data_IF_717677237355
#
_entry.id   IF_717677237355
#
_cell.length_a   1.000
_cell.length_b   1.000
_cell.length_c   1.000
_cell.angle_alpha   90.00
_cell.angle_beta   90.00
_cell.angle_gamma   90.00
#
_symmetry.space_group_name_H-M   'P 1'
#
loop_
_entity.id
_entity.type
_entity.pdbx_description
1 polymer ?
#
# COMPACT_ATOMS: atom_id res chain seq x y z
N UNK A 1 -47.07 -45.44 -26.51
CA UNK A 1 -46.07 -46.77 -26.63
C UNK A 1 -45.03 -46.62 -26.16
N UNK A 2 -44.88 -48.06 -25.50
CA UNK A 2 -43.46 -48.27 -25.41
C UNK A 2 -42.90 -47.46 -23.46
N UNK A 3 -43.27 -48.15 -22.45
CA UNK A 3 -42.04 -47.81 -21.48
C UNK A 3 -40.68 -48.50 -21.93
N UNK A 4 -39.40 -48.22 -21.23
CA UNK A 4 -38.27 -48.76 -20.84
C UNK A 4 -37.85 -48.53 -19.59
N UNK A 5 -37.68 -49.33 -18.43
CA UNK A 5 -37.64 -49.05 -17.10
C UNK A 5 -35.90 -49.97 -17.04
N UNK A 6 -34.73 -49.64 -16.72
CA UNK A 6 -33.69 -49.97 -16.41
C UNK A 6 -33.02 -48.95 -15.32
N UNK A 7 -32.92 -49.12 -13.78
CA UNK A 7 -32.83 -50.21 -12.90
C UNK A 7 -31.46 -50.90 -13.20
N UNK A 8 -30.38 -50.29 -12.57
CA UNK A 8 -28.71 -51.17 -12.49
C UNK A 8 -28.83 -50.90 -10.58
N UNK A 9 -29.53 -51.72 -9.78
CA UNK A 9 -28.57 -51.88 -8.22
C UNK A 9 -27.09 -51.37 -8.43
N UNK A 10 -26.49 -50.74 -7.66
CA UNK A 10 -24.80 -51.44 -7.39
C UNK A 10 -24.83 -51.46 -5.76
N UNK A 11 -24.98 -52.87 -5.30
CA UNK A 11 -24.64 -53.32 -3.82
C UNK A 11 -23.27 -53.68 -4.33
N UNK A 12 -22.37 -52.99 -3.39
CA UNK A 12 -20.96 -53.51 -2.81
C UNK A 12 -20.59 -53.18 -1.64
N UNK A 13 -20.85 -54.30 -1.13
CA UNK A 13 -19.73 -55.36 0.29
C UNK A 13 -19.05 -54.40 1.29
N UNK A 14 -19.35 -53.98 2.21
CA UNK A 14 -18.01 -53.75 3.53
C UNK A 14 -17.10 -54.98 3.25
N UNK A 15 -16.05 -54.25 4.24
CA UNK A 15 -15.10 -55.01 4.19
C UNK A 15 -14.16 -54.46 4.99
N UNK A 16 -14.23 -54.77 6.35
CA UNK A 16 -13.17 -54.33 7.10
C UNK A 16 -12.05 -54.99 7.45
N UNK A 17 -11.02 -54.58 7.78
CA UNK A 17 -9.95 -55.33 8.09
C UNK A 17 -9.29 -55.02 9.72
N UNK A 18 -9.84 -55.44 10.31
CA UNK A 18 -8.53 -56.02 11.89
C UNK A 18 -7.69 -55.13 12.57
N UNK A 19 -8.10 -55.01 13.62
CA UNK A 19 -6.99 -54.73 14.13
C UNK A 19 -5.65 -55.80 14.39
N UNK A 20 -4.34 -55.48 14.09
CA UNK A 20 -3.07 -56.50 14.32
C UNK A 20 -2.14 -55.11 15.31
N UNK A 21 -2.11 -55.61 16.59
CA UNK A 21 -1.06 -55.55 17.45
C UNK A 21 0.18 -55.92 17.22
N UNK A 22 0.81 -55.28 16.98
CA UNK A 22 2.34 -55.63 16.96
C UNK A 22 3.45 -54.66 17.11
N UNK A 23 4.19 -54.21 18.22
CA UNK A 23 4.95 -55.00 19.25
C UNK A 23 6.51 -54.49 18.40
N UNK A 24 7.23 -54.00 19.67
CA UNK A 24 8.48 -53.18 18.77
C UNK A 24 9.71 -54.11 19.22
N UNK A 25 10.74 -54.06 18.16
CA UNK A 25 11.94 -54.20 19.00
C UNK A 25 13.11 -52.96 18.92
N UNK A 26 13.29 -52.98 20.03
CA UNK A 26 15.03 -52.82 20.59
C UNK A 26 15.47 -53.82 20.12
N UNK A 27 16.84 -53.11 19.59
CA UNK A 27 17.98 -53.79 19.18
C UNK A 27 18.61 -52.92 18.48
N UNK A 28 19.95 -52.82 19.31
CA UNK A 28 21.57 -52.24 19.02
C UNK A 28 22.13 -53.38 17.53
N UNK A 29 22.77 -52.53 16.95
CA UNK A 29 24.37 -52.33 16.20
C UNK A 29 24.84 -53.52 15.51
N UNK A 30 25.58 -53.44 14.73
CA UNK A 30 26.51 -53.49 14.11
C UNK A 30 26.52 -53.07 12.55
N UNK A 31 27.20 -52.23 12.14
CA UNK A 31 28.89 -51.91 11.48
C UNK A 31 29.23 -52.90 10.29
N UNK A 32 29.05 -52.68 9.32
CA UNK A 32 30.39 -52.90 8.99
C UNK A 32 30.52 -51.40 7.17
N UNK A 33 31.51 -50.79 7.08
CA UNK A 33 32.66 -50.61 6.83
C UNK A 33 33.05 -50.16 5.07
N UNK A 34 32.71 -48.80 5.07
CA UNK A 34 33.42 -48.38 3.47
C UNK A 34 33.58 -47.13 3.53
N UNK A 35 35.37 -47.54 4.26
CA UNK A 35 36.24 -46.41 4.03
C UNK A 35 36.43 -45.60 2.89
N UNK A 36 36.28 -44.62 2.66
CA UNK A 36 37.28 -44.20 2.00
C UNK A 36 37.82 -42.03 2.96
N UNK A 37 38.95 -42.15 3.11
CA UNK A 37 39.98 -41.33 3.18
C UNK A 37 40.15 -40.46 1.97
N UNK A 38 39.68 -38.89 2.12
CA UNK A 38 40.36 -37.95 1.78
C UNK A 38 40.89 -36.86 2.72
N UNK A 39 41.92 -36.28 2.63
CA UNK A 39 42.39 -35.09 3.43
C UNK A 39 42.14 -34.30 3.55
N UNK A 40 41.27 -33.38 5.01
CA UNK A 40 42.07 -32.12 4.71
C UNK A 40 41.42 -30.72 4.83
N UNK A 41 40.67 -30.54 6.04
CA UNK A 41 40.14 -29.31 6.50
C UNK A 41 39.97 -29.34 7.82
N UNK A 42 40.76 -28.82 8.66
CA UNK A 42 39.80 -28.74 10.12
C UNK A 42 38.61 -27.88 10.43
N UNK A 43 37.63 -28.38 11.39
CA UNK A 43 37.03 -28.05 11.79
C UNK A 43 36.88 -26.11 12.13
N UNK A 44 35.93 -25.54 10.91
CA UNK A 44 35.38 -24.46 11.56
C UNK A 44 33.67 -24.95 11.61
N UNK A 45 33.64 -25.46 12.79
CA UNK A 45 32.65 -25.06 13.68
C UNK A 45 32.78 -23.28 13.94
N UNK A 46 31.82 -22.65 12.94
CA UNK A 46 31.90 -21.77 12.88
C UNK A 46 30.70 -21.51 14.24
N UNK A 47 31.48 -20.30 15.15
CA UNK A 47 29.81 -20.25 16.04
C UNK A 47 29.24 -19.67 15.75
N UNK A 48 27.92 -20.56 15.46
CA UNK A 48 26.56 -19.93 15.61
C UNK A 48 26.40 -18.55 16.29
N UNK A 49 26.40 -17.81 15.40
CA UNK A 49 26.58 -16.17 16.13
C UNK A 49 24.99 -16.56 16.24
N UNK A 50 24.67 -16.58 17.71
CA UNK A 50 23.33 -15.67 18.43
C UNK A 50 22.88 -14.60 17.68
N UNK A 51 22.73 -14.33 16.42
CA UNK A 51 22.25 -13.56 15.87
C UNK A 51 20.82 -13.37 16.60
N UNK A 52 20.09 -12.76 17.09
CA UNK A 52 19.04 -12.57 17.13
C UNK A 52 17.64 -12.60 16.09
N UNK A 53 18.64 -12.59 14.83
CA UNK A 53 17.81 -12.70 13.70
C UNK A 53 16.86 -13.68 12.97
N UNK A 54 16.06 -14.30 14.18
CA UNK A 54 14.98 -15.55 13.62
C UNK A 54 13.74 -14.79 14.88
N UNK A 55 13.73 -13.83 15.75
CA UNK A 55 13.09 -13.56 16.71
C UNK A 55 12.22 -12.48 16.41
N UNK A 56 11.57 -11.71 15.26
CA UNK A 56 10.93 -10.36 14.93
C UNK A 56 9.77 -10.26 15.94
N UNK A 57 9.55 -9.10 16.58
CA UNK A 57 8.49 -8.52 16.61
C UNK A 57 7.79 -8.40 15.45
N UNK A 58 6.20 -8.17 15.36
CA UNK A 58 5.99 -7.53 13.86
C UNK A 58 6.55 -6.43 13.77
N UNK A 59 7.06 -6.36 12.71
CA UNK A 59 7.74 -4.87 12.57
C UNK A 59 6.57 -3.79 11.75
N UNK A 60 6.52 -3.08 11.94
CA UNK A 60 5.80 -2.01 11.51
C UNK A 60 5.57 -2.86 9.98
N UNK A 61 6.14 -2.13 9.39
CA UNK A 61 6.36 -2.85 7.64
C UNK A 61 6.26 -4.63 7.59
N UNK A 62 6.02 -4.99 8.40
CA UNK A 62 4.93 -6.41 8.06
C UNK A 62 3.41 -5.93 8.37
N UNK A 63 3.17 -5.00 9.60
CA UNK A 63 1.36 -4.63 9.44
C UNK A 63 1.39 -4.07 7.98
N UNK A 64 1.99 -2.91 7.81
CA UNK A 64 1.72 -2.11 6.67
C UNK A 64 1.97 -3.12 5.46
N UNK A 65 2.97 -4.38 5.02
CA UNK A 65 2.96 -5.29 4.31
C UNK A 65 1.27 -5.96 3.64
N UNK A 66 1.15 -6.27 5.28
CA UNK A 66 -0.39 -7.52 5.04
C UNK A 66 -1.63 -6.89 4.14
N UNK A 67 -1.95 -5.44 4.55
CA UNK A 67 -3.39 -4.48 3.23
C UNK A 67 -2.53 -4.67 1.58
N UNK A 68 -0.94 -4.58 1.72
CA UNK A 68 -0.38 -4.98 0.20
C UNK A 68 -1.13 -6.26 -0.17
N UNK A 69 -0.49 -7.10 0.03
CA UNK A 69 -0.94 -8.59 0.27
C UNK A 69 -2.16 -9.31 -0.30
N UNK A 70 -3.32 -8.75 0.66
CA UNK A 70 -4.75 -8.76 0.28
C UNK A 70 -5.16 -7.99 -0.65
N UNK A 71 -4.60 -6.61 -1.29
CA UNK A 71 -5.24 -6.17 -2.35
C UNK A 71 -4.74 -6.92 -3.72
N UNK A 72 -3.26 -7.21 -3.72
CA UNK A 72 -2.82 -8.37 -5.14
C UNK A 72 -3.52 -9.42 -4.94
N UNK A 73 -3.98 -10.50 -3.50
CA UNK A 73 -5.21 -11.54 -3.98
C UNK A 73 -5.82 -11.39 -4.15
N UNK A 74 -7.00 -9.71 -4.13
CA UNK A 74 -8.20 -9.95 -4.48
C UNK A 74 -8.06 -9.15 -6.06
N UNK A 75 -6.64 -9.00 -6.42
CA UNK A 75 -6.60 -8.46 -8.21
C UNK A 75 -6.05 -9.83 -8.81
N UNK A 76 -5.92 -10.93 -7.87
CA UNK A 76 -5.52 -12.41 -8.39
C UNK A 76 -6.75 -13.25 -8.85
N UNK A 77 -8.20 -12.89 -8.28
CA UNK A 77 -9.48 -13.01 -8.84
C UNK A 77 -10.16 -13.95 -6.90
N UNK A 78 -9.11 -14.02 -6.29
CA UNK A 78 -9.43 -14.67 -4.89
C UNK A 78 -11.28 -13.97 -4.08
N UNK A 79 -12.13 -14.59 -3.74
CA UNK A 79 -12.84 -14.07 -3.20
C UNK A 79 -12.96 -13.14 -1.95
N UNK A 80 -13.61 -11.96 -1.65
CA UNK A 80 -13.13 -12.10 0.07
C UNK A 80 -13.49 -12.61 0.78
N UNK A 81 -14.66 -13.32 0.76
CA UNK A 81 -15.07 -14.23 1.79
C UNK A 81 -14.10 -15.08 1.97
N UNK A 82 -13.08 -16.04 0.88
CA UNK A 82 -11.68 -16.59 1.17
C UNK A 82 -10.44 -16.07 2.02
N UNK A 83 -10.31 -15.05 1.34
CA UNK A 83 -9.58 -13.80 2.16
C UNK A 83 -9.79 -13.49 3.74
N UNK A 84 -11.27 -13.48 3.95
CA UNK A 84 -11.89 -13.00 5.43
C UNK A 84 -10.97 -14.65 6.30
N UNK A 85 -11.77 -15.33 5.39
CA UNK A 85 -11.85 -16.46 5.94
C UNK A 85 -10.29 -17.30 6.51
N UNK A 86 -9.25 -16.81 6.01
CA UNK A 86 -8.14 -17.09 5.79
C UNK A 86 -7.60 -16.44 7.29
N UNK A 87 -8.04 -14.99 7.13
CA UNK A 87 -7.45 -14.09 8.00
C UNK A 87 -7.74 -14.27 9.06
N UNK A 88 -8.95 -14.89 9.66
CA UNK A 88 -9.97 -15.19 10.50
C UNK A 88 -8.96 -16.26 11.30
N UNK A 89 -9.02 -17.68 10.37
CA UNK A 89 -8.42 -19.07 10.88
C UNK A 89 -6.54 -18.17 11.24
N UNK A 90 -6.01 -17.23 10.82
CA UNK A 90 -4.53 -16.99 11.48
C UNK A 90 -4.55 -15.93 12.51
N UNK A 91 -6.00 -14.91 12.84
CA UNK A 91 -6.03 -14.33 13.83
C UNK A 91 -6.71 -15.23 15.18
N UNK A 92 -7.53 -16.57 15.01
CA UNK A 92 -7.54 -17.38 16.01
C UNK A 92 -7.02 -18.14 16.97
N UNK A 93 -5.38 -18.18 15.69
CA UNK A 93 -4.20 -18.86 16.42
C UNK A 93 -3.63 -18.01 16.58
N UNK A 94 -3.28 -16.91 16.36
CA UNK A 94 -2.39 -15.51 17.09
C UNK A 94 -1.21 -15.49 15.70
N UNK A 95 -1.39 -15.71 14.74
CA UNK A 95 -0.35 -15.73 13.40
C UNK A 95 -0.10 -14.13 13.56
N UNK A 96 1.11 -13.74 12.91
CA UNK A 96 1.80 -12.57 13.52
C UNK A 96 1.42 -11.53 12.02
N UNK A 97 1.01 -10.29 11.49
CA UNK A 97 0.45 -10.50 10.32
C UNK A 97 1.92 -9.83 9.60
N UNK A 98 2.82 -10.32 9.77
CA UNK A 98 3.62 -10.27 8.61
C UNK A 98 3.64 -12.22 8.42
N UNK A 99 3.75 -13.12 9.07
CA UNK A 99 3.19 -14.46 8.36
C UNK A 99 2.26 -14.78 7.98
N UNK A 100 1.16 -14.01 8.08
CA UNK A 100 -0.50 -13.89 7.61
C UNK A 100 -0.05 -12.88 5.87
N UNK A 101 0.49 -12.16 5.99
CA UNK A 101 1.33 -11.65 4.56
C UNK A 101 1.77 -12.33 3.54
N UNK A 102 2.22 -13.10 4.21
CA UNK A 102 3.33 -14.52 3.68
C UNK A 102 2.61 -15.39 3.06
N UNK A 103 1.36 -15.74 3.86
CA UNK A 103 0.62 -16.87 2.89
C UNK A 103 0.27 -16.19 2.04
N UNK A 104 -0.43 -15.50 2.32
CA UNK A 104 -1.40 -14.75 0.89
C UNK A 104 -0.43 -13.76 -0.52
N UNK A 105 0.46 -13.43 -0.12
CA UNK A 105 1.28 -13.29 -1.51
C UNK A 105 1.92 -14.80 -1.80
N UNK A 106 1.91 -15.78 -1.54
CA UNK A 106 2.51 -16.68 -1.88
C UNK A 106 0.78 -17.44 -2.91
N UNK A 107 -0.11 -17.32 -2.16
CA UNK A 107 -1.44 -17.38 -3.32
C UNK A 107 -1.41 -16.82 -4.14
N UNK A 108 -1.72 -15.98 -4.18
CA UNK A 108 -1.15 -14.40 -5.17
C UNK A 108 -0.45 -15.11 -6.52
N UNK A 109 0.95 -15.65 -6.13
CA UNK A 109 1.82 -15.65 -7.22
C UNK A 109 1.47 -17.29 -7.91
N UNK A 110 0.85 -18.28 -6.76
CA UNK A 110 0.45 -19.19 -7.66
C UNK A 110 -0.71 -19.02 -8.25
N UNK A 111 -1.72 -18.51 -8.05
CA UNK A 111 -2.91 -17.92 -8.74
C UNK A 111 -2.82 -17.00 -9.98
N UNK A 112 -1.32 -16.23 -9.90
CA UNK A 112 -0.81 -15.38 -11.09
C UNK A 112 -0.31 -16.83 -12.45
N UNK A 113 -0.08 -17.72 -11.71
CA UNK A 113 1.30 -18.91 -12.39
C UNK A 113 -0.28 -19.84 -13.21
N UNK A 114 -0.86 -20.17 -11.94
CA UNK A 114 -1.95 -21.43 -12.08
C UNK A 114 -3.53 -21.46 -12.13
N UNK A 115 -3.65 -19.86 -12.09
CA UNK A 115 -5.12 -19.44 -12.12
C UNK A 115 -5.82 -20.40 -10.38
N UNK A 116 -7.08 -19.19 -10.22
CA UNK A 116 -7.34 -19.25 -9.11
C UNK A 116 -8.01 -20.57 -8.66
N UNK A 117 -8.03 -21.12 -7.36
CA UNK A 117 -8.52 -22.35 -6.85
C UNK A 117 -9.55 -22.43 -5.56
N UNK A 118 -10.91 -22.58 -6.15
CA UNK A 118 -11.74 -22.38 -4.48
C UNK A 118 -11.06 -23.25 -3.87
N UNK A 119 -11.80 -22.31 -2.17
CA UNK A 119 -11.60 -23.12 -0.97
C UNK A 119 -10.28 -22.43 -0.40
N UNK A 120 -9.87 -21.44 -0.85
CA UNK A 120 -8.31 -21.43 -0.33
C UNK A 120 -8.49 -20.70 1.29
N UNK A 121 -9.21 -19.83 1.71
CA UNK A 121 -9.70 -19.42 3.20
C UNK A 121 -9.65 -20.68 4.42
N UNK A 122 -10.63 -22.00 3.63
CA UNK A 122 -11.01 -23.30 4.58
C UNK A 122 -9.31 -23.92 4.24
N UNK A 123 -8.58 -24.01 3.39
CA UNK A 123 -7.45 -24.42 3.29
C UNK A 123 -6.10 -24.05 4.17
N UNK A 124 -5.92 -23.17 4.58
CA UNK A 124 -5.55 -22.47 5.22
C UNK A 124 -5.45 -22.34 6.59
N UNK A 125 -6.76 -22.44 6.96
CA UNK A 125 -7.29 -22.76 8.21
C UNK A 125 -6.90 -24.12 8.96
N UNK A 126 -6.75 -25.22 7.37
CA UNK A 126 -6.67 -26.38 8.05
C UNK A 126 -5.71 -26.22 8.61
N UNK A 127 -4.54 -25.92 7.21
CA UNK A 127 -2.91 -26.13 7.73
C UNK A 127 -2.59 -25.69 8.61
N UNK A 128 -3.04 -24.27 9.17
CA UNK A 128 -2.66 -23.72 10.54
C UNK A 128 -3.82 -24.80 11.60
N UNK A 129 -4.52 -25.23 11.54
CA UNK A 129 -5.24 -26.30 12.67
C UNK A 129 -4.02 -27.50 12.54
N UNK A 130 -3.60 -28.11 11.66
CA UNK A 130 -2.58 -28.69 11.52
C UNK A 130 -1.24 -28.70 11.71
N UNK A 131 -0.87 -27.36 12.33
CA UNK A 131 0.16 -26.63 12.93
C UNK A 131 1.44 -26.35 12.00
N UNK A 132 1.34 -26.25 10.72
CA UNK A 132 1.83 -25.57 9.33
C UNK A 132 1.97 -24.15 9.75
N UNK A 133 3.59 -23.73 9.77
CA UNK A 133 3.85 -22.26 9.62
C UNK A 133 4.81 -22.05 8.79
N UNK A 134 4.89 -21.04 8.76
CA UNK A 134 6.08 -20.18 8.18
C UNK A 134 6.39 -20.57 6.54
N UNK A 135 7.58 -20.64 6.47
CA UNK A 135 7.73 -21.59 5.02
C UNK A 135 7.10 -22.99 4.69
N UNK A 136 7.45 -23.56 5.71
CA UNK A 136 5.99 -25.14 5.33
C UNK A 136 4.85 -24.66 4.80
N UNK A 137 3.82 -23.80 5.69
CA UNK A 137 2.89 -23.75 5.36
C UNK A 137 3.07 -22.66 3.70
N UNK A 138 3.88 -22.12 3.41
CA UNK A 138 3.80 -21.73 1.83
C UNK A 138 4.09 -22.70 1.11
N UNK A 139 4.68 -23.45 1.58
CA UNK A 139 5.46 -24.81 0.59
C UNK A 139 4.11 -25.30 0.14
N UNK A 140 3.06 -25.94 1.47
CA UNK A 140 1.65 -26.85 0.94
C UNK A 140 0.69 -25.83 0.31
N UNK A 141 0.91 -24.64 0.51
CA UNK A 141 -0.11 -23.60 -0.22
C UNK A 141 0.52 -23.82 -2.23
N UNK A 142 2.14 -23.84 -1.71
CA UNK A 142 2.15 -23.84 -3.17
C UNK A 142 1.88 -24.81 -3.95
N UNK A 143 2.05 -25.93 -3.31
CA UNK A 143 1.83 -27.42 -3.52
C UNK A 143 0.45 -28.11 -3.74
N UNK A 144 -0.40 -27.09 -3.49
CA UNK A 144 -1.99 -27.17 -3.72
C UNK A 144 -2.62 -27.37 -4.93
N UNK A 145 -2.72 -28.63 -5.20
CA UNK A 145 -3.72 -29.20 -6.47
C UNK A 145 -4.97 -28.89 -6.59
N UNK A 146 -5.93 -29.18 -5.37
CA UNK A 146 -7.22 -29.41 -5.52
C UNK A 146 -8.15 -28.84 -4.75
N UNK A 147 -9.30 -28.11 -4.92
CA UNK A 147 -10.00 -26.98 -4.24
C UNK A 147 -10.45 -27.60 -3.12
N UNK A 148 -10.83 -27.25 -2.13
CA UNK A 148 -11.32 -26.99 -1.09
C UNK A 148 -12.96 -27.51 -0.45
N UNK A 149 -13.44 -28.35 -0.72
CA UNK A 149 -15.39 -27.95 -0.57
C UNK A 149 -15.81 -27.60 1.03
N UNK A 150 -16.16 -27.56 1.22
CA UNK A 150 -16.96 -27.09 2.98
C UNK A 150 -16.94 -28.25 3.49
N UNK A 151 -16.05 -28.07 4.75
CA UNK A 151 -16.09 -28.81 5.88
C UNK A 151 -17.58 -29.29 6.49
N UNK A 152 -17.89 -31.07 7.01
CA UNK A 152 -18.59 -30.92 7.66
C UNK A 152 -18.63 -30.35 9.36
N UNK A 153 -19.61 -29.85 10.15
CA UNK A 153 -19.84 -29.31 11.58
C UNK A 153 -18.63 -30.05 12.51
N UNK A 154 -18.51 -31.68 12.44
CA UNK A 154 -18.14 -32.03 12.96
C UNK A 154 -16.46 -31.74 12.75
N UNK A 155 -16.22 -31.50 11.24
CA UNK A 155 -14.53 -31.60 11.18
C UNK A 155 -14.61 -29.81 11.32
N UNK A 156 -15.19 -29.24 11.36
CA UNK A 156 -15.40 -27.54 11.85
C UNK A 156 -14.95 -27.30 13.27
N UNK A 157 -15.67 -28.39 13.91
CA UNK A 157 -15.45 -28.14 15.89
C UNK A 157 -14.50 -29.11 16.26
N UNK A 158 -13.19 -29.95 15.18
CA UNK A 158 -12.11 -30.86 15.43
C UNK A 158 -11.23 -29.45 14.83
N UNK A 159 -11.22 -28.93 13.92
CA UNK A 159 -10.70 -27.79 13.39
C UNK A 159 -10.16 -26.39 14.93
N UNK A 160 -11.00 -26.15 14.82
CA UNK A 160 -11.60 -25.21 16.20
C UNK A 160 -11.02 -25.53 17.44
N UNK A 161 -10.98 -27.06 18.03
CA UNK A 161 -10.13 -27.24 18.99
C UNK A 161 -8.98 -27.25 18.68
N UNK A 162 -8.34 -27.81 17.32
CA UNK A 162 -6.93 -27.34 16.90
C UNK A 162 -6.33 -26.29 17.20
N UNK A 163 -7.17 -25.32 16.42
CA UNK A 163 -6.91 -24.00 16.38
C UNK A 163 -6.85 -23.09 18.18
N UNK A 164 -7.35 -23.62 18.96
CA UNK A 164 -7.53 -23.05 19.87
C UNK A 164 -5.83 -23.70 20.92
N UNK A 165 -5.69 -24.75 20.97
CA UNK A 165 -4.43 -25.86 21.21
C UNK A 165 -2.99 -24.86 20.17
N UNK A 166 -3.50 -24.53 19.24
CA UNK A 166 -2.46 -24.01 18.60
C UNK A 166 -1.89 -22.77 19.08
N UNK A 167 -3.08 -21.24 19.31
CA UNK A 167 -3.14 -20.38 20.15
C UNK A 167 -2.39 -20.43 21.40
N UNK A 168 -2.56 -21.40 22.29
CA UNK A 168 -1.99 -21.72 23.58
C UNK A 168 -0.29 -22.21 23.35
N UNK A 169 -0.16 -22.39 22.46
CA UNK A 169 1.23 -22.39 21.72
C UNK A 169 1.65 -21.88 21.17
N UNK A 170 1.30 -20.78 20.72
CA UNK A 170 1.97 -19.32 20.00
C UNK A 170 2.10 -18.53 21.03
N UNK A 171 0.70 -18.33 22.11
CA UNK A 171 1.24 -17.66 22.70
C UNK A 171 2.28 -17.95 23.68
N UNK A 172 2.30 -19.03 24.19
CA UNK A 172 3.72 -19.58 24.96
C UNK A 172 4.99 -19.17 24.05
N UNK A 173 5.34 -19.43 22.79
CA UNK A 173 6.27 -18.88 21.47
C UNK A 173 6.30 -17.38 21.79
N UNK A 174 5.34 -16.93 21.69
CA UNK A 174 5.58 -15.14 21.98
C UNK A 174 5.89 -14.64 22.98
N UNK A 175 5.85 -15.20 24.43
CA UNK A 175 5.89 -14.75 25.72
C UNK A 175 7.71 -15.15 25.34
N UNK A 176 7.85 -16.43 25.06
CA UNK A 176 9.79 -16.68 25.31
C UNK A 176 10.30 -15.84 24.19
N UNK A 177 9.35 -15.73 23.08
CA UNK A 177 10.02 -14.21 22.16
C UNK A 177 10.40 -12.76 22.46
N UNK A 178 9.49 -12.59 23.64
CA UNK A 178 9.38 -11.40 24.15
C UNK A 178 10.59 -11.40 25.25
N UNK A 179 10.34 -12.29 25.69
CA UNK A 179 11.82 -12.64 26.85
C UNK A 179 13.06 -12.51 26.38
N UNK A 180 13.54 -13.08 25.11
CA UNK A 180 14.44 -12.95 24.16
C UNK A 180 14.75 -11.97 23.70
N UNK A 181 13.65 -11.15 23.33
CA UNK A 181 14.03 -10.03 22.71
C UNK A 181 14.30 -8.33 24.24
N UNK A 182 14.11 -8.87 25.06
CA UNK A 182 14.47 -8.50 25.98
C UNK A 182 15.65 -8.18 26.83
N UNK A 183 16.13 -9.53 26.68
CA UNK A 183 17.63 -10.12 26.90
C UNK A 183 18.76 -8.80 26.01
N UNK A 184 18.22 -9.52 24.39
CA UNK A 184 19.32 -8.45 23.58
C UNK A 184 19.06 -7.19 23.76
N UNK A 185 17.94 -6.65 23.71
CA UNK A 185 17.98 -5.64 23.78
C UNK A 185 18.98 -4.98 24.92
N UNK A 186 18.18 -5.51 25.98
CA UNK A 186 19.53 -5.29 27.31
C UNK A 186 20.83 -5.56 27.29
N UNK A 187 21.50 -6.33 26.51
CA UNK A 187 23.25 -6.79 25.72
C UNK A 187 23.25 -5.61 24.67
N UNK A 188 22.43 -4.15 24.40
CA UNK A 188 22.68 -3.71 22.83
C UNK A 188 22.77 -3.91 21.84
N UNK A 189 22.70 -5.56 21.58
CA UNK A 189 22.16 -6.16 20.27
C UNK A 189 21.28 -5.27 19.54
N UNK A 190 21.71 -4.45 18.13
CA UNK A 190 20.62 -3.89 17.04
C UNK A 190 19.92 -5.22 16.50
N UNK A 191 18.42 -5.17 16.09
CA UNK A 191 17.88 -6.39 15.49
C UNK A 191 17.84 -5.56 14.08
N UNK A 192 18.33 -6.52 13.40
CA UNK A 192 17.63 -6.29 11.70
C UNK A 192 16.54 -6.55 11.20
N UNK A 193 15.92 -5.46 10.62
CA UNK A 193 14.74 -6.04 9.79
C UNK A 193 14.67 -6.05 8.93
N UNK A 194 14.62 -8.15 9.09
CA UNK A 194 14.15 -8.39 8.17
C UNK A 194 12.83 -8.37 6.51
N UNK A 195 12.12 -7.67 7.07
CA UNK A 195 10.69 -6.88 6.34
C UNK A 195 11.28 -6.25 5.73
N UNK A 196 12.03 -5.01 5.76
CA UNK A 196 12.52 -4.15 4.71
C UNK A 196 12.75 -4.57 3.33
N UNK A 197 13.66 -5.26 3.04
CA UNK A 197 14.21 -6.47 2.04
C UNK A 197 12.42 -6.44 0.66
N UNK A 198 11.68 -7.04 1.54
CA UNK A 198 10.33 -7.71 0.62
C UNK A 198 9.46 -6.46 1.06
N UNK A 199 9.36 -5.47 1.69
CA UNK A 199 8.21 -4.25 1.47
C UNK A 199 8.88 -3.63 0.33
N UNK A 200 10.01 -3.33 0.22
CA UNK A 200 11.05 -2.71 -0.62
C UNK A 200 10.45 -3.55 -2.43
N UNK A 201 10.64 -4.84 -2.24
CA UNK A 201 10.25 -5.97 -3.27
C UNK A 201 9.02 -5.36 -4.02
N UNK A 202 8.10 -5.64 -2.90
CA UNK A 202 6.62 -5.37 -2.84
C UNK A 202 6.19 -3.65 -3.71
N UNK A 203 6.79 -2.87 -2.79
CA UNK A 203 6.83 -1.46 -3.32
C UNK A 203 7.42 -1.13 -4.96
N UNK A 204 8.25 -2.04 -5.30
CA UNK A 204 8.61 -1.95 -6.56
C UNK A 204 7.69 -2.85 -7.52
N UNK A 205 7.35 -4.09 -6.81
CA UNK A 205 6.50 -4.59 -7.90
C UNK A 205 5.39 -3.86 -8.26
N UNK A 206 4.54 -3.60 -7.53
CA UNK A 206 3.19 -2.31 -7.44
C UNK A 206 3.69 -1.20 -8.43
N UNK A 207 5.06 -0.68 -8.17
CA UNK A 207 5.18 0.59 -9.11
C UNK A 207 5.38 0.03 -10.42
N UNK A 208 5.62 -1.53 -10.69
CA UNK A 208 5.55 -1.51 -12.15
C UNK A 208 4.17 -1.77 -12.71
N UNK A 209 3.64 -2.83 -11.54
CA UNK A 209 1.94 -2.70 -12.23
C UNK A 209 1.32 -1.29 -12.62
N UNK A 210 1.06 -0.34 -11.49
CA UNK A 210 0.86 0.81 -11.53
C UNK A 210 1.33 1.38 -13.18
N UNK A 211 2.62 1.25 -13.44
CA UNK A 211 2.73 2.07 -14.58
C UNK A 211 2.04 1.17 -15.71
N UNK A 212 2.01 0.15 -15.37
CA UNK A 212 1.46 -1.08 -16.50
C UNK A 212 -0.53 -0.39 -16.96
N UNK A 213 -0.75 -0.06 -15.71
CA UNK A 213 -2.83 0.13 -15.00
C UNK A 213 -2.48 1.67 -15.66
N UNK A 214 -1.45 1.88 -15.43
CA UNK A 214 -1.98 3.51 -16.27
C UNK A 214 -1.89 3.37 -18.02
N UNK A 215 -1.28 2.94 -18.27
CA UNK A 215 -1.18 2.58 -20.10
C UNK A 215 -2.14 1.66 -19.96
N UNK A 216 -2.62 0.82 -19.84
CA UNK A 216 -3.92 0.24 -20.00
C UNK A 216 -5.28 1.51 -19.76
N UNK A 217 -5.10 1.84 -19.25
CA UNK A 217 -6.39 2.98 -18.90
C UNK A 217 -6.28 3.98 -19.98
N UNK A 218 -5.22 4.51 -20.32
CA UNK A 218 -4.57 5.39 -21.31
C UNK A 218 -5.24 4.76 -22.35
N UNK A 219 -5.07 3.34 -22.96
CA UNK A 219 -6.02 3.00 -24.12
C UNK A 219 -7.23 2.53 -24.25
N UNK A 220 -7.67 2.06 -23.09
CA UNK A 220 -9.27 2.10 -22.66
C UNK A 220 -9.54 3.55 -23.14
N UNK A 221 -9.06 4.48 -22.67
CA UNK A 221 -9.99 6.08 -22.91
C UNK A 221 -9.27 6.61 -24.19
N UNK A 222 -8.33 5.89 -25.24
CA UNK A 222 -8.42 5.91 -26.74
C UNK A 222 -9.49 5.71 -27.42
N UNK A 223 -9.99 4.23 -26.85
CA UNK A 223 -10.56 3.41 -27.21
C UNK A 223 -12.18 3.63 -27.56
N UNK A 224 -12.49 4.41 -26.10
CA UNK A 224 -13.79 4.62 -25.58
C UNK A 224 -13.91 6.04 -26.14
N UNK A 225 -13.00 6.95 -26.60
CA UNK A 225 -12.87 7.69 -26.98
C UNK A 225 -13.45 7.99 -28.90
N UNK A 226 -12.45 6.93 -29.42
CA UNK A 226 -12.79 6.42 -30.76
C UNK A 226 -13.95 5.91 -30.84
N UNK A 227 -14.50 4.99 -29.94
CA UNK A 227 -15.81 4.93 -30.43
C UNK A 227 -16.91 5.82 -29.72
N UNK A 228 -16.26 6.39 -29.27
CA UNK A 228 -17.50 8.18 -29.15
C UNK A 228 -17.42 8.85 -30.07
N UNK A 229 -16.32 8.69 -31.08
CA UNK A 229 -15.86 9.27 -32.17
C UNK A 229 -16.98 8.97 -33.46
N UNK A 230 -17.26 7.66 -33.04
CA UNK A 230 -17.76 7.13 -34.21
C UNK A 230 -18.83 7.38 -34.33
N UNK A 231 -19.79 7.14 -32.96
CA UNK A 231 -21.20 7.34 -32.78
C UNK A 231 -21.09 9.02 -33.19
N UNK A 232 -20.70 9.42 -33.00
CA UNK A 232 -20.90 10.62 -32.92
C UNK A 232 -20.13 12.09 -33.70
N UNK A 233 -19.60 11.77 -35.03
CA UNK A 233 -19.09 12.82 -35.57
C UNK A 233 -18.99 14.25 -35.04
N UNK A 234 -20.22 14.81 -35.08
CA UNK A 234 -19.86 16.16 -34.53
C UNK A 234 -19.38 16.42 -33.36
N UNK A 235 -18.54 15.31 -32.17
CA UNK A 235 -17.96 15.77 -31.28
C UNK A 235 -16.36 16.43 -31.58
N UNK A 236 -15.71 16.09 -32.90
CA UNK A 236 -14.53 17.17 -33.52
C UNK A 236 -14.86 17.90 -33.79
N UNK A 237 -16.31 18.51 -34.37
CA UNK A 237 -16.70 19.69 -34.47
C UNK A 237 -17.10 20.32 -33.00
N UNK A 238 -17.10 19.95 -31.99
CA UNK A 238 -16.95 20.23 -30.60
C UNK A 238 -15.81 20.67 -30.01
N UNK A 239 -14.71 19.88 -30.31
CA UNK A 239 -13.22 19.95 -30.07
C UNK A 239 -12.85 21.39 -30.73
N UNK A 240 -13.06 21.57 -32.16
CA UNK A 240 -12.85 23.02 -32.47
C UNK A 240 -13.32 24.04 -31.67
N UNK A 241 -14.35 24.32 -31.71
CA UNK A 241 -15.06 25.41 -31.23
C UNK A 241 -14.71 25.20 -29.42
N UNK A 242 -14.29 24.66 -28.73
CA UNK A 242 -13.43 24.42 -27.48
C UNK A 242 -12.58 24.03 -27.33
N UNK A 243 -11.37 24.37 -28.40
CA UNK A 243 -10.10 25.32 -28.50
C UNK A 243 -10.62 26.41 -29.24
N UNK A 244 -11.76 27.04 -30.01
CA UNK A 244 -11.50 28.55 -30.02
C UNK A 244 -12.31 29.54 -29.07
N UNK A 245 -12.89 28.70 -27.79
CA UNK A 245 -13.19 29.33 -27.02
C UNK A 245 -11.98 29.37 -25.67
N UNK A 246 -11.19 28.43 -26.02
CA UNK A 246 -9.83 28.78 -25.29
C UNK A 246 -8.76 30.05 -25.62
N UNK A 247 -8.66 30.06 -26.86
CA UNK A 247 -7.98 31.08 -27.42
C UNK A 247 -8.66 32.67 -26.97
N UNK A 248 -10.25 32.38 -27.66
CA UNK A 248 -10.82 33.75 -27.21
C UNK A 248 -10.96 33.99 -25.38
N UNK A 249 -10.66 33.26 -24.52
CA UNK A 249 -10.42 33.35 -23.14
C UNK A 249 -8.85 33.86 -23.02
N UNK A 250 -7.99 33.07 -23.75
CA UNK A 250 -6.58 34.04 -23.90
C UNK A 250 -6.41 35.65 -24.26
N UNK A 251 -7.12 35.63 -25.30
CA UNK A 251 -7.38 36.88 -25.86
C UNK A 251 -7.88 37.92 -24.87
N UNK A 252 -8.85 37.29 -24.00
CA UNK A 252 -9.66 38.21 -23.06
C UNK A 252 -9.32 38.52 -21.92
N UNK A 253 -7.78 37.41 -21.54
CA UNK A 253 -7.00 37.72 -20.28
C UNK A 253 -5.93 38.87 -21.02
N UNK A 254 -5.63 38.79 -22.05
CA UNK A 254 -4.70 39.94 -22.22
C UNK A 254 -4.99 40.94 -22.71
N UNK A 255 -6.84 41.06 -23.53
CA UNK A 255 -7.22 42.36 -23.57
C UNK A 255 -7.69 43.21 -22.19
N UNK A 256 -7.45 42.08 -21.11
CA UNK A 256 -8.18 42.58 -19.43
C UNK A 256 -6.58 42.99 -18.93
N UNK A 257 -5.24 42.98 -19.14
CA UNK A 257 -4.13 43.19 -18.60
C UNK A 257 -3.53 44.77 -19.52
N UNK A 258 -4.64 44.48 -20.85
CA UNK A 258 -3.89 45.97 -21.60
C UNK A 258 -5.12 46.79 -20.56
N UNK A 259 -6.06 46.62 -20.76
CA UNK A 259 -7.12 47.71 -19.71
C UNK A 259 -6.60 48.04 -18.10
N UNK A 260 -6.11 47.25 -18.08
CA UNK A 260 -5.33 47.38 -16.37
C UNK A 260 -4.00 48.58 -16.34
N UNK A 261 -2.84 47.66 -17.92
CA UNK A 261 -2.01 49.05 -17.83
C UNK A 261 -2.01 50.40 -18.29
N UNK A 262 -3.26 50.31 -19.12
CA UNK A 262 -4.13 51.72 -19.17
C UNK A 262 -4.27 52.60 -17.61
N UNK A 263 -5.09 51.86 -16.78
CA UNK A 263 -5.49 52.06 -15.95
C UNK A 263 -4.26 52.83 -14.88
N UNK A 264 -3.48 51.86 -14.72
CA UNK A 264 -2.01 52.27 -13.89
C UNK A 264 -1.65 53.56 -14.74
N UNK A 265 -1.55 53.36 -16.31
CA UNK A 265 -0.51 54.83 -16.76
C UNK A 265 -1.63 56.12 -16.32
N UNK A 266 -2.77 55.68 -16.10
CA UNK A 266 -4.15 57.12 -15.89
C UNK A 266 -4.13 57.32 -14.72
N UNK A 267 -3.18 56.74 -13.50
CA UNK A 267 -3.53 56.69 -12.37
C UNK A 267 -2.05 57.71 -12.22
N UNK A 268 -0.97 57.13 -12.72
CA UNK A 268 0.60 57.97 -13.09
C UNK A 268 0.23 59.05 -12.99
N UNK A 269 -0.62 59.57 -14.62
CA UNK A 269 -0.47 60.41 -14.80
C UNK A 269 -1.47 61.43 -13.84
N UNK A 270 -2.37 60.88 -14.06
CA UNK A 270 -3.35 62.27 -12.25
C UNK A 270 -2.37 62.21 -11.18
N UNK A 271 -1.52 61.57 -10.88
CA UNK A 271 -0.69 61.82 -9.28
C UNK A 271 0.55 62.91 -10.08
N UNK A 272 0.65 62.51 -10.99
CA UNK A 272 2.06 63.38 -11.46
C UNK A 272 1.44 65.10 -11.76
N UNK A 273 -0.55 64.87 -12.46
CA UNK A 273 -0.76 66.46 -12.20
C UNK A 273 -1.33 66.63 -10.52
N UNK A 274 -1.39 65.63 -9.44
CA UNK A 274 -1.80 66.27 -8.25
C UNK A 274 -0.23 66.98 -7.85
N UNK A 275 0.63 66.29 -7.80
CA UNK A 275 2.54 67.01 -7.74
C UNK A 275 2.28 68.61 -8.40
N UNK A 276 2.35 68.63 -9.27
CA UNK A 276 2.45 69.48 -10.26
C UNK A 276 1.33 70.89 -9.50
N UNK A 277 0.13 70.22 -9.02
CA UNK A 277 -0.54 71.37 -8.20
C UNK A 277 -0.55 71.52 -6.86
N UNK A 278 -0.16 70.49 -6.42
CA UNK A 278 0.61 70.89 -4.73
C UNK A 278 2.14 71.92 -4.76
N UNK A 279 2.88 71.20 -5.95
CA UNK A 279 4.49 72.84 -5.92
C UNK A 279 3.75 74.37 -6.35
N UNK A 280 2.75 74.21 -7.10
CA UNK A 280 1.95 75.49 -7.42
C UNK A 280 1.45 76.26 -6.51
N UNK A 281 0.64 75.56 -5.42
CA UNK A 281 -0.06 75.75 -4.29
C UNK A 281 1.42 75.97 -3.50
N UNK A 282 2.27 75.44 -3.42
CA UNK A 282 3.59 75.74 -2.20
C UNK A 282 3.93 77.29 -2.71
N UNK A 283 4.43 77.28 -4.18
CA UNK A 283 4.79 78.19 -4.62
C UNK A 283 3.67 79.60 -4.29
N UNK A 284 2.51 79.49 -4.23
CA UNK A 284 1.36 80.42 -3.99
C UNK A 284 1.21 81.22 -2.67
N UNK A 285 2.10 80.14 -1.68
CA UNK A 285 1.64 80.04 -0.37
C UNK A 285 3.07 81.18 0.07
N UNK A 286 4.20 80.90 -0.82
CA UNK A 286 5.59 81.08 -0.12
C UNK A 286 5.47 82.95 -1.18
N UNK A 287 5.21 83.03 -2.47
CA UNK A 287 4.79 84.08 -2.83
C UNK A 287 3.76 85.18 -1.59
N UNK A 288 3.00 84.54 -1.53
CA UNK A 288 2.11 85.33 -0.33
C UNK A 288 2.41 85.54 1.25
N UNK A 289 3.64 84.80 1.19
CA UNK A 289 4.07 84.81 2.77
C UNK A 289 5.35 86.26 2.46
N UNK A 290 6.02 86.00 1.13
CA UNK A 290 7.01 87.08 1.20
C UNK A 290 6.19 88.48 1.38
N UNK A 291 5.17 88.66 0.53
CA UNK A 291 4.21 90.01 0.13
C UNK A 291 3.70 90.19 1.90
N UNK A 292 3.53 89.40 2.60
CA UNK A 292 2.78 89.85 4.05
C UNK A 292 4.34 89.98 4.53
N UNK A 293 5.56 89.33 4.47
CA UNK A 293 6.91 89.98 5.19
C UNK A 293 7.20 91.62 4.43
N UNK A 294 6.83 91.84 3.52
CA UNK A 294 7.02 92.89 2.77
C UNK A 294 5.93 94.29 3.25
N UNK A 295 5.16 93.77 3.89
CA UNK A 295 3.69 94.40 4.46
C UNK A 295 3.73 94.87 5.83
N UNK A 296 4.82 94.00 7.01
CA UNK A 296 4.72 94.14 8.36
C UNK A 296 6.26 95.05 7.92
N UNK A 297 6.99 95.55 6.91
CA UNK A 297 8.70 95.93 7.06
C UNK A 297 8.18 97.56 7.01
N UNK A 298 6.76 98.13 6.58
CA UNK A 298 6.35 99.45 6.41
C UNK A 298 5.40 100.09 7.33
N UNK A 299 5.54 99.53 8.55
CA UNK A 299 4.91 99.96 9.99
C UNK A 299 5.96 100.53 10.65
N UNK A 300 6.84 101.65 10.12
CA UNK A 300 7.35 102.10 11.80
C UNK A 300 7.97 103.31 10.86
N UNK A 301 7.49 104.50 10.45
CA UNK A 301 7.72 106.06 10.93
C UNK A 301 6.45 106.41 10.94
N UNK A 302 5.99 107.11 11.95
CA UNK A 302 5.19 108.02 12.56
C UNK A 302 5.53 109.40 12.22
N UNK A 303 5.46 110.05 11.79
CA UNK A 303 5.74 111.41 12.08
C UNK A 303 5.09 111.88 13.59
N UNK A 304 5.72 112.11 14.68
CA UNK A 304 5.31 112.86 15.46
C UNK A 304 5.69 114.14 15.54
N UNK A 305 5.06 114.83 15.73
CA UNK A 305 5.10 116.24 16.98
C UNK A 305 5.68 117.25 16.10
N UNK A 306 5.34 118.45 15.48
CA UNK A 306 5.51 119.66 16.05
C UNK A 306 4.19 120.84 15.41
N UNK A 307 3.77 121.39 15.93
CA UNK A 307 4.18 122.83 16.68
C UNK A 307 3.77 124.09 16.16
#
# INVERSE_FOLDING_TARGET
MKRILLSTLFAALLAAPSVALAEEPDAEAAEAAGAVDDAGAPDLVAPEEDSADDEEADDILQVITLPLATGDLRESGVEEEEIQEALEGADEVGLSAGETAEILIEESEVNKKRGKKAGFGRYVKQLIAEGYRGKKLRDKIRERKEEIGEFSDEDKQKIREKLEKGREKELERRKKRHEKIKKLKAQGKKFKIRSRQRHEQLKAQRKVEHVRHKAKMKKLKHEMKRELNKDNPDVDKLKETHEDMKDERGRHADAKADLKAKHERREEKLEAKREKREEKLEKLKEKREDAKADRKGAKRKGPGGAG
#
